data_IF_009414962512
#
_entry.id   IF_009414962512
#
_cell.length_a   1.000
_cell.length_b   1.000
_cell.length_c   1.000
_cell.angle_alpha   90.00
_cell.angle_beta   90.00
_cell.angle_gamma   90.00
#
_symmetry.space_group_name_H-M   'P 1'
#
loop_
_entity.id
_entity.type
_entity.pdbx_description
1 polymer ?
#
# COMPACT_ATOMS: atom_id res chain seq x y z
N UNK A 1 -3.04 -5.48 13.22
CA UNK A 1 -2.44 -5.27 13.29
C UNK A 1 -1.76 -3.64 13.58
N UNK A 2 -3.14 -2.81 13.60
CA UNK A 2 -2.22 -1.24 14.79
C UNK A 2 -2.53 -1.57 15.93
N UNK A 3 -3.28 -2.18 16.33
CA UNK A 3 -3.49 -2.94 18.33
C UNK A 3 -2.12 -3.41 18.47
N UNK A 4 -1.61 -4.08 17.58
CA UNK A 4 -0.20 -5.01 17.98
C UNK A 4 0.59 -4.00 17.66
N UNK A 5 1.14 -3.17 16.83
CA UNK A 5 1.72 -1.74 16.93
C UNK A 5 1.81 -1.51 17.86
N UNK A 6 0.89 -0.48 18.59
CA UNK A 6 0.46 0.07 19.74
C UNK A 6 0.98 -0.56 20.67
N UNK A 7 0.61 -1.96 21.11
CA UNK A 7 1.23 -2.72 22.29
C UNK A 7 2.32 -2.67 21.77
N UNK A 8 2.87 -2.82 20.82
CA UNK A 8 4.58 -3.22 20.94
C UNK A 8 5.33 -1.08 21.26
N UNK A 9 4.94 -0.31 21.01
CA UNK A 9 5.31 0.80 21.23
C UNK A 9 5.03 1.45 22.54
N UNK A 10 4.31 0.54 23.44
CA UNK A 10 3.75 0.91 24.72
C UNK A 10 5.10 0.59 25.29
N UNK A 11 4.71 -0.57 25.35
CA UNK A 11 6.22 -2.08 25.90
C UNK A 11 7.64 -1.61 25.53
N UNK A 12 7.79 -0.37 24.38
CA UNK A 12 9.44 -0.23 24.17
C UNK A 12 9.78 0.67 24.87
N UNK A 13 10.97 0.69 25.00
CA UNK A 13 11.82 1.96 25.57
C UNK A 13 11.94 3.27 24.83
N UNK A 14 11.79 2.62 23.31
CA UNK A 14 12.00 3.68 22.62
C UNK A 14 10.54 4.85 22.56
N UNK A 15 10.29 5.85 22.72
CA UNK A 15 8.82 6.55 22.25
C UNK A 15 9.47 7.93 21.16
N UNK A 16 9.42 7.59 19.82
CA UNK A 16 9.65 8.65 19.10
C UNK A 16 7.95 9.69 19.31
N UNK A 17 8.95 11.18 19.25
CA UNK A 17 7.50 11.98 19.58
C UNK A 17 6.69 12.15 18.27
N UNK A 18 5.59 12.57 18.32
CA UNK A 18 4.86 12.03 17.15
C UNK A 18 4.42 11.19 16.32
N UNK A 19 4.52 10.07 16.79
CA UNK A 19 3.92 8.32 16.21
C UNK A 19 2.77 8.54 16.54
N UNK A 20 1.67 8.17 15.40
CA UNK A 20 0.84 7.63 16.10
C UNK A 20 0.08 6.93 15.15
N UNK A 21 -0.97 5.87 15.32
CA UNK A 21 -1.32 4.78 14.74
C UNK A 21 -2.98 4.95 14.73
N UNK A 22 -3.34 4.37 13.11
CA UNK A 22 -4.46 4.73 12.76
C UNK A 22 -4.64 4.12 11.70
N UNK A 23 -6.33 2.93 12.17
CA UNK A 23 -7.10 2.60 10.94
C UNK A 23 -7.79 3.18 9.87
N UNK A 24 -7.18 3.62 8.36
CA UNK A 24 -7.48 3.64 8.05
C UNK A 24 -7.68 3.43 6.16
N UNK A 25 -7.96 3.54 5.00
CA UNK A 25 -7.68 3.25 4.14
C UNK A 25 -7.13 4.47 3.41
N UNK A 26 -6.39 4.52 2.36
CA UNK A 26 -6.12 6.10 1.41
C UNK A 26 -7.16 6.50 0.94
N UNK A 27 -8.07 6.00 0.79
CA UNK A 27 -9.20 7.59 -0.48
C UNK A 27 -9.78 7.93 1.14
N UNK A 28 -9.99 7.35 2.02
CA UNK A 28 -10.33 7.86 3.51
C UNK A 28 -9.14 9.03 4.40
N UNK A 29 -7.96 8.97 4.04
CA UNK A 29 -7.18 9.82 3.99
C UNK A 29 -7.00 11.21 3.38
N UNK A 30 -7.02 10.51 1.96
CA UNK A 30 -7.11 12.06 0.89
C UNK A 30 -8.00 13.14 1.45
N UNK A 31 -9.09 12.30 2.36
CA UNK A 31 -10.69 13.61 2.24
C UNK A 31 -9.67 14.66 3.39
N UNK A 32 -9.13 14.21 4.25
CA UNK A 32 -8.48 14.81 5.56
C UNK A 32 -7.82 16.17 5.06
N UNK A 33 -7.20 16.16 3.92
CA UNK A 33 -6.28 17.47 3.81
C UNK A 33 -4.90 17.49 4.55
N UNK A 34 -4.51 16.59 4.58
CA UNK A 34 -3.44 16.59 5.27
C UNK A 34 -2.04 16.29 4.54
N UNK A 35 -0.93 17.09 4.88
CA UNK A 35 -0.03 17.27 4.03
C UNK A 35 1.46 16.35 4.39
N UNK A 36 1.80 15.63 3.55
CA UNK A 36 2.85 14.39 4.48
C UNK A 36 3.84 14.72 3.25
N UNK A 37 5.27 14.72 3.89
CA UNK A 37 6.38 15.06 3.14
C UNK A 37 6.98 13.64 2.26
N UNK A 38 6.37 12.47 2.95
CA UNK A 38 6.64 10.56 2.48
C UNK A 38 5.72 10.13 2.82
N UNK A 39 5.47 9.54 2.05
CA UNK A 39 4.38 8.10 1.92
C UNK A 39 5.24 6.82 1.41
N UNK A 40 4.93 5.77 2.41
CA UNK A 40 5.56 3.97 2.79
C UNK A 40 4.37 3.52 2.18
N UNK A 41 4.24 3.09 0.63
CA UNK A 41 3.40 2.58 0.32
C UNK A 41 4.08 0.65 0.30
N UNK A 42 4.14 0.16 1.28
CA UNK A 42 4.51 -1.28 1.17
C UNK A 42 3.93 -2.54 0.80
N UNK A 43 3.57 -3.72 0.17
CA UNK A 43 3.03 -4.19 -0.33
C UNK A 43 1.41 -3.73 -0.60
N UNK A 44 1.29 -2.69 -0.40
CA UNK A 44 -0.23 -2.05 -0.33
C UNK A 44 -1.03 -2.25 -1.81
N UNK A 45 -0.30 -1.71 -2.78
CA UNK A 45 -0.97 -1.72 -4.40
C UNK A 45 -1.52 -3.10 -4.70
N UNK A 46 -0.90 -3.89 -4.69
CA UNK A 46 -1.07 -5.47 -4.96
C UNK A 46 -2.48 -5.41 -5.18
N UNK A 47 -3.20 -5.34 -4.02
CA UNK A 47 -4.67 -6.05 -3.59
C UNK A 47 -5.20 -4.73 -3.95
N UNK A 48 -5.42 -3.52 -4.32
CA UNK A 48 -6.00 -2.38 -4.58
C UNK A 48 -6.58 -2.49 -5.78
N UNK A 49 -8.03 -2.32 -6.11
CA UNK A 49 -8.82 -2.72 -7.53
C UNK A 49 -8.78 -1.27 -8.36
N UNK A 50 -8.71 0.03 -7.19
CA UNK A 50 -8.47 1.04 -8.06
C UNK A 50 -7.28 1.93 -8.58
N UNK A 51 -6.07 1.21 -8.87
CA UNK A 51 -4.61 1.62 -8.62
C UNK A 51 -4.55 3.38 -9.22
N UNK A 52 -5.07 3.64 -10.33
CA UNK A 52 -4.89 4.86 -10.30
C UNK A 52 -5.34 5.98 -9.56
N UNK A 53 -7.01 5.62 -9.24
CA UNK A 53 -7.53 6.46 -8.04
C UNK A 53 -6.76 6.48 -6.87
N UNK A 54 -6.47 5.24 -5.96
CA UNK A 54 -5.37 4.91 -5.08
C UNK A 54 -4.23 6.44 -4.99
N UNK A 55 -3.35 6.15 -6.38
CA UNK A 55 -2.10 6.59 -6.52
C UNK A 55 -1.88 8.05 -6.19
N UNK A 56 -3.80 8.45 -7.28
CA UNK A 56 -4.05 10.18 -7.38
C UNK A 56 -4.08 10.42 -5.99
N UNK A 57 -4.93 9.78 -5.22
CA UNK A 57 -5.08 9.84 -3.68
C UNK A 57 -4.27 10.16 -2.47
N UNK A 58 -2.83 9.31 -2.76
CA UNK A 58 -2.04 9.08 -2.40
C UNK A 58 -0.99 10.46 -2.66
N UNK A 59 -1.13 11.10 -3.59
CA UNK A 59 -0.51 12.55 -4.58
C UNK A 59 -1.10 13.13 -3.51
N UNK A 60 -2.55 13.48 -3.65
CA UNK A 60 -3.34 14.73 -2.98
C UNK A 60 -2.96 14.65 -1.47
N UNK A 61 -2.23 14.11 -0.85
CA UNK A 61 -1.97 13.96 0.62
C UNK A 61 -0.22 14.54 0.44
N UNK A 62 0.11 14.36 -0.73
CA UNK A 62 1.85 14.96 -0.53
C UNK A 62 1.45 16.19 -0.52
N UNK A 63 2.86 17.12 -0.28
CA UNK A 63 3.16 18.17 -0.08
C UNK A 63 3.53 18.25 -1.61
N UNK A 64 4.34 19.48 -2.35
CA UNK A 64 5.26 19.50 -3.43
C UNK A 64 6.52 19.28 -3.10
N UNK A 65 6.62 17.93 -3.93
CA UNK A 65 8.36 17.40 -3.69
C UNK A 65 8.39 16.36 -3.23
N UNK A 66 7.07 16.14 -2.41
CA UNK A 66 6.94 14.86 -1.57
C UNK A 66 6.99 13.69 -1.99
N UNK A 67 7.24 12.71 -1.13
CA UNK A 67 8.08 11.05 -2.29
C UNK A 67 6.95 10.44 -1.64
N UNK A 68 6.62 9.71 -2.74
CA UNK A 68 6.06 8.21 -2.46
C UNK A 68 6.84 7.23 -2.80
N UNK A 69 6.85 6.16 -2.18
CA UNK A 69 8.02 5.36 -2.10
C UNK A 69 7.06 3.96 -1.91
N UNK A 70 7.03 3.23 -2.82
CA UNK A 70 6.06 1.52 -2.95
C UNK A 70 6.79 -0.03 -3.38
N UNK A 71 6.29 -0.66 -2.66
CA UNK A 71 6.60 -1.57 -3.20
C UNK A 71 5.81 -2.73 -3.37
N UNK A 72 6.00 -2.77 -4.87
CA UNK A 72 4.93 -3.51 -5.48
C UNK A 72 4.88 -5.07 -6.17
N UNK A 73 4.71 -5.82 -6.52
CA UNK A 73 4.92 -7.17 -6.97
C UNK A 73 4.29 -6.86 -8.57
N UNK A 74 5.57 -6.41 -9.26
CA UNK A 74 5.30 -6.58 -10.85
C UNK A 74 4.81 -8.10 -11.14
N UNK A 75 3.74 -8.69 -10.87
CA UNK A 75 3.01 -9.71 -11.06
C UNK A 75 3.34 -10.32 -12.72
N UNK A 76 3.02 -9.41 -13.78
CA UNK A 76 2.39 -9.75 -15.03
C UNK A 76 3.95 -9.61 -15.30
N UNK A 77 4.99 -9.14 -14.80
CA UNK A 77 6.79 -9.68 -15.33
C UNK A 77 7.55 -10.84 -14.62
N UNK A 78 6.40 -11.44 -13.70
CA UNK A 78 7.04 -12.53 -13.37
C UNK A 78 6.33 -14.03 -14.22
N UNK A 79 7.59 -15.23 -14.24
CA UNK A 79 6.84 -16.09 -14.93
C UNK A 79 5.33 -16.71 -15.02
N UNK A 80 5.32 -17.49 -16.18
CA UNK A 80 3.97 -18.00 -16.25
C UNK A 80 3.27 -18.62 -15.06
N UNK A 81 4.00 -19.05 -14.32
CA UNK A 81 3.71 -20.19 -13.53
C UNK A 81 2.92 -18.92 -12.29
N UNK A 82 3.35 -17.90 -12.34
CA UNK A 82 2.51 -16.67 -11.11
C UNK A 82 1.10 -16.52 -12.03
N UNK A 83 1.21 -16.34 -13.37
CA UNK A 83 -0.35 -15.93 -14.09
C UNK A 83 -1.11 -17.11 -14.00
N UNK A 84 -0.82 -18.40 -13.36
CA UNK A 84 -2.10 -19.48 -13.55
C UNK A 84 -1.89 -19.99 -12.18
N UNK A 85 -1.39 -20.16 -10.87
CA UNK A 85 -1.16 -20.37 -9.68
C UNK A 85 -1.98 -19.26 -8.98
N UNK A 86 -2.13 -17.52 -9.33
CA UNK A 86 -2.69 -17.12 -8.47
C UNK A 86 -4.19 -17.25 -8.67
N UNK A 87 -5.00 -16.90 -10.33
CA UNK A 87 -6.40 -16.77 -9.96
C UNK A 87 -6.79 -18.84 -9.54
N UNK A 88 -5.79 -19.44 -9.57
CA UNK A 88 -6.28 -20.84 -9.38
C UNK A 88 -6.36 -20.89 -7.54
N UNK A 89 -5.47 -20.24 -7.42
CA UNK A 89 -5.34 -20.23 -5.74
C UNK A 89 -6.46 -19.30 -5.08
N UNK A 90 -6.78 -18.17 -5.98
CA UNK A 90 -8.04 -17.18 -5.83
C UNK A 90 -9.60 -18.42 -5.51
N UNK A 91 -9.28 -19.26 -6.60
CA UNK A 91 -11.01 -19.72 -7.23
C UNK A 91 -10.84 -20.78 -5.82
N UNK A 92 -9.55 -20.98 -5.37
CA UNK A 92 -9.97 -22.40 -4.35
C UNK A 92 -10.00 -21.26 -3.10
N UNK A 93 -9.96 -20.32 -2.87
CA UNK A 93 -10.17 -19.21 -1.50
C UNK A 93 -8.98 -19.04 -0.65
N UNK A 94 -7.95 -19.70 -1.29
CA UNK A 94 -6.53 -19.26 -0.78
C UNK A 94 -5.74 -18.14 -0.82
N UNK A 95 -6.08 -17.69 -1.83
CA UNK A 95 -5.21 -16.40 -2.52
C UNK A 95 -6.32 -15.02 -2.50
N UNK A 96 -6.51 -13.75 -2.04
CA UNK A 96 -6.82 -12.26 -1.72
C UNK A 96 -7.01 -11.70 -3.36
N UNK A 97 -7.52 -10.66 -3.92
CA UNK A 97 -7.79 -10.09 -5.26
C UNK A 97 -6.34 -9.64 -5.16
N UNK A 98 -5.57 -9.53 -6.42
CA UNK A 98 -3.97 -9.20 -6.18
C UNK A 98 -3.95 -8.76 -8.35
N UNK A 99 -3.88 -7.06 -8.33
CA UNK A 99 -4.03 -6.67 -9.57
C UNK A 99 -2.47 -7.18 -10.11
N UNK A 100 -2.61 -7.49 -11.35
CA UNK A 100 -1.51 -7.65 -12.22
C UNK A 100 -0.76 -6.48 -12.76
N UNK A 101 -0.03 -6.02 -12.10
CA UNK A 101 0.60 -4.50 -12.45
C UNK A 101 2.49 -4.91 -13.59
N UNK A 102 2.80 -4.55 -14.25
CA UNK A 102 4.43 -4.05 -14.64
C UNK A 102 4.64 -2.97 -14.34
N UNK A 103 5.89 -2.78 -14.62
CA UNK A 103 6.74 -1.92 -14.48
C UNK A 103 6.27 -1.07 -15.36
N UNK A 104 6.17 -0.73 -16.41
CA UNK A 104 5.36 0.10 -17.27
C UNK A 104 4.18 1.47 -16.51
N UNK A 105 3.30 0.48 -16.38
CA UNK A 105 1.94 1.47 -15.64
C UNK A 105 2.42 1.55 -14.24
N UNK A 106 3.76 1.64 -13.46
CA UNK A 106 3.65 2.17 -12.29
C UNK A 106 4.75 2.94 -12.70
N UNK A 107 5.58 3.28 -13.61
CA UNK A 107 6.48 4.45 -14.05
C UNK A 107 6.00 5.55 -14.51
N UNK A 108 4.47 5.21 -14.92
CA UNK A 108 3.71 6.59 -15.34
C UNK A 108 2.76 7.77 -14.27
#
# INVERSE_FOLDING_TARGET
MIAIAQANYEAGDSKPPGLSFRAATAEKLSIRKTWLNAILGFNYLDPVRDLPGTLRDAHTLLEDGGLLITKTACLSDMSISHWLALPAARLVGKAPFAAFSNKEQLAE
#
